data_IF_544138635681
#
_entry.id   IF_544138635681
#
_cell.length_a   1.000
_cell.length_b   1.000
_cell.length_c   1.000
_cell.angle_alpha   90.00
_cell.angle_beta   90.00
_cell.angle_gamma   90.00
#
_symmetry.space_group_name_H-M   'P 1'
#
loop_
_entity.id
_entity.type
_entity.pdbx_description
1 polymer ?
#
# COMPACT_ATOMS: atom_id res chain seq x y z
N UNK A 1 -18.03 -9.81 29.11
CA UNK A 1 -16.43 -9.66 28.39
C UNK A 1 -17.20 -9.75 27.38
N UNK A 2 -17.01 -9.11 26.13
CA UNK A 2 -17.61 -8.83 25.04
C UNK A 2 -16.40 -9.35 23.95
N UNK A 3 -16.79 -10.21 23.17
CA UNK A 3 -15.96 -11.01 21.97
C UNK A 3 -16.02 -10.40 21.25
N UNK A 4 -14.94 -10.65 20.09
CA UNK A 4 -14.98 -10.15 18.55
C UNK A 4 -14.30 -10.92 17.80
N UNK A 5 -15.14 -11.33 16.06
CA UNK A 5 -14.29 -11.74 15.61
C UNK A 5 -13.82 -10.57 14.68
N UNK A 6 -12.29 -10.85 14.01
CA UNK A 6 -11.78 -9.96 13.36
C UNK A 6 -11.07 -11.21 11.89
N UNK A 7 -11.44 -10.71 11.09
CA UNK A 7 -10.48 -10.70 9.96
C UNK A 7 -9.92 -10.03 9.16
N UNK A 8 -8.65 -10.46 8.59
CA UNK A 8 -7.59 -9.59 8.43
C UNK A 8 -7.13 -9.92 6.52
N UNK A 9 -7.08 -8.82 6.04
CA UNK A 9 -6.80 -9.54 4.48
C UNK A 9 -5.82 -8.59 3.94
N UNK A 10 -5.12 -8.92 3.09
CA UNK A 10 -4.00 -7.50 2.14
C UNK A 10 -3.82 -7.93 1.13
N UNK A 11 -4.06 -7.05 0.10
CA UNK A 11 -3.88 -6.79 -1.50
C UNK A 11 -2.71 -6.31 -1.89
N UNK A 12 -1.74 -6.91 -2.86
CA UNK A 12 -0.93 -6.31 -3.84
C UNK A 12 0.49 -6.64 -2.72
N UNK A 13 0.09 -7.20 -1.55
CA UNK A 13 1.23 -7.37 -0.53
C UNK A 13 2.59 -7.79 -0.91
N UNK A 14 2.03 -8.94 -1.77
CA UNK A 14 3.38 -10.11 -1.83
C UNK A 14 4.13 -9.64 -3.33
N UNK A 15 3.58 -8.69 -4.21
CA UNK A 15 3.66 -8.44 -5.49
C UNK A 15 5.28 -7.57 -5.10
N UNK A 16 6.14 -8.23 -5.66
CA UNK A 16 7.45 -6.96 -5.53
C UNK A 16 7.28 -6.26 -6.26
N UNK A 17 8.07 -5.03 -5.93
CA UNK A 17 8.31 -3.42 -6.88
C UNK A 17 9.31 -4.07 -8.17
N UNK A 18 8.91 -3.63 -9.31
CA UNK A 18 9.34 -4.29 -10.44
C UNK A 18 10.35 -2.76 -10.95
N UNK A 19 11.69 -2.80 -10.39
CA UNK A 19 12.21 -1.53 -10.58
C UNK A 19 12.50 -1.07 -11.81
N UNK A 20 12.63 -1.82 -12.53
CA UNK A 20 12.35 -1.85 -14.22
C UNK A 20 11.62 -0.95 -14.80
N UNK A 21 10.47 -1.07 -13.99
CA UNK A 21 9.25 0.09 -14.44
C UNK A 21 8.68 1.36 -13.67
N UNK A 22 9.51 1.82 -12.32
CA UNK A 22 9.59 2.16 -11.42
C UNK A 22 8.96 3.71 -12.21
N UNK A 23 9.73 3.92 -13.24
CA UNK A 23 10.03 5.50 -13.54
C UNK A 23 8.39 6.04 -14.79
N UNK A 24 7.90 4.48 -15.08
CA UNK A 24 6.24 4.53 -15.76
C UNK A 24 5.43 5.48 -15.20
N UNK A 25 4.87 5.97 -16.19
CA UNK A 25 3.37 7.12 -15.66
C UNK A 25 2.28 6.60 -14.86
N UNK A 26 2.36 5.49 -15.12
CA UNK A 26 1.28 3.97 -14.33
C UNK A 26 1.93 3.21 -13.57
N UNK A 27 2.90 3.22 -12.60
CA UNK A 27 3.53 2.88 -11.59
C UNK A 27 2.46 2.95 -10.42
N UNK A 28 2.47 1.87 -9.74
CA UNK A 28 2.01 1.42 -8.60
C UNK A 28 2.87 0.77 -7.97
N UNK A 29 3.26 1.03 -6.42
CA UNK A 29 3.88 0.16 -5.60
C UNK A 29 2.78 -0.03 -4.01
N UNK A 30 1.38 0.55 -3.84
CA UNK A 30 0.81 0.77 -2.98
C UNK A 30 0.26 -0.62 -2.54
N UNK A 31 0.08 -1.43 -1.72
CA UNK A 31 -0.83 -2.50 -1.08
C UNK A 31 -1.57 -1.99 0.18
N UNK A 32 -2.88 -2.76 0.13
CA UNK A 32 -3.72 -2.07 1.33
C UNK A 32 -3.99 -3.58 1.91
N UNK A 33 -4.15 -2.90 3.47
CA UNK A 33 -4.37 -3.84 4.52
C UNK A 33 -5.61 -3.65 4.60
N UNK A 34 -6.71 -4.70 5.32
CA UNK A 34 -7.99 -4.44 5.59
C UNK A 34 -8.26 -5.71 6.76
N UNK A 35 -8.95 -4.90 7.74
CA UNK A 35 -9.42 -5.71 9.19
C UNK A 35 -10.87 -5.09 9.09
N UNK A 36 -11.69 -6.72 9.05
CA UNK A 36 -13.02 -6.46 8.93
C UNK A 36 -13.37 -7.14 10.48
N UNK A 37 -14.31 -5.94 11.50
CA UNK A 37 -14.21 -7.11 12.70
C UNK A 37 -16.01 -6.84 12.90
N UNK A 38 -16.95 -8.09 14.03
CA UNK A 38 -17.94 -8.16 14.35
C UNK A 38 -18.32 -8.60 15.73
N UNK A 39 -19.19 -8.19 16.75
CA UNK A 39 -19.17 -8.63 17.60
C UNK A 39 -18.98 -10.30 17.44
N UNK A 40 -18.76 -11.09 18.36
CA UNK A 40 -19.07 -12.87 18.19
C UNK A 40 -20.64 -13.42 19.00
N UNK A 41 -21.56 -12.23 19.14
CA UNK A 41 -22.91 -12.62 19.11
C UNK A 41 -23.61 -12.27 18.41
N UNK A 42 -23.20 -11.34 16.84
CA UNK A 42 -23.61 -11.94 15.31
C UNK A 42 -23.75 -13.04 14.43
N UNK A 43 -24.17 -13.87 14.64
CA UNK A 43 -24.27 -15.35 14.37
C UNK A 43 -24.72 -15.11 12.85
N UNK A 44 -25.38 -14.42 12.40
CA UNK A 44 -26.00 -14.01 11.08
C UNK A 44 -24.97 -13.67 9.94
N UNK A 45 -23.62 -13.32 10.20
CA UNK A 45 -22.94 -12.57 8.94
C UNK A 45 -22.16 -13.51 8.43
N UNK A 46 -21.90 -14.66 8.83
CA UNK A 46 -21.44 -16.42 8.31
C UNK A 46 -22.29 -16.73 7.29
N UNK A 47 -23.80 -16.84 7.70
CA UNK A 47 -24.73 -17.12 6.98
C UNK A 47 -25.15 -16.25 5.51
N UNK A 48 -24.97 -14.78 5.84
CA UNK A 48 -25.48 -13.74 4.89
C UNK A 48 -24.48 -14.06 4.12
N UNK A 49 -22.92 -14.35 4.31
CA UNK A 49 -21.59 -14.42 3.47
C UNK A 49 -22.14 -15.50 2.36
N UNK A 50 -22.05 -16.84 3.15
CA UNK A 50 -22.24 -18.36 2.23
C UNK A 50 -23.42 -17.46 1.02
N UNK A 51 -24.75 -17.10 1.77
CA UNK A 51 -25.89 -17.41 0.39
C UNK A 51 -25.50 -15.77 -0.19
N UNK A 52 -24.78 -15.13 -0.12
CA UNK A 52 -24.06 -14.42 -1.11
C UNK A 52 -23.24 -15.02 -2.10
N UNK A 53 -22.20 -16.32 -1.60
CA UNK A 53 -21.20 -16.86 -2.12
C UNK A 53 -22.22 -17.71 -2.61
N UNK A 54 -23.61 -17.85 -2.44
CA UNK A 54 -23.68 -19.26 -3.11
C UNK A 54 -25.04 -18.56 -4.44
N UNK A 55 -25.12 -17.51 -4.14
CA UNK A 55 -26.27 -16.78 -5.14
C UNK A 55 -25.09 -16.42 -6.40
N UNK A 56 -23.67 -15.89 -6.10
CA UNK A 56 -22.38 -15.70 -7.18
C UNK A 56 -21.80 -16.50 -7.27
N UNK A 57 -22.44 -18.00 -7.23
CA UNK A 57 -21.21 -19.03 -7.30
C UNK A 57 -20.30 -19.25 -8.84
N UNK A 58 -21.37 -18.73 -9.99
CA UNK A 58 -20.51 -18.38 -11.32
C UNK A 58 -19.79 -17.24 -11.75
N UNK A 59 -19.95 -16.32 -10.77
CA UNK A 59 -18.81 -15.19 -10.51
C UNK A 59 -17.67 -15.54 -10.05
N UNK A 60 -17.52 -16.89 -8.98
CA UNK A 60 -15.97 -17.25 -8.43
C UNK A 60 -15.02 -17.74 -9.46
N UNK A 61 -13.78 -17.34 -9.01
CA UNK A 61 -12.55 -17.68 -10.30
C UNK A 61 -12.00 -19.06 -9.80
N UNK A 62 -10.84 -19.12 -10.03
CA UNK A 62 -10.29 -20.95 -9.77
C UNK A 62 -10.12 -21.46 -8.81
N UNK A 63 -10.15 -20.56 -7.90
CA UNK A 63 -9.56 -20.96 -6.35
C UNK A 63 -11.33 -20.77 -5.78
N UNK A 64 -12.34 -20.67 -6.35
CA UNK A 64 -13.52 -20.43 -5.39
C UNK A 64 -13.86 -19.17 -5.14
N UNK A 65 -13.23 -18.06 -5.27
CA UNK A 65 -12.94 -17.04 -4.60
C UNK A 65 -13.83 -15.90 -5.61
N UNK A 66 -15.10 -15.18 -5.43
CA UNK A 66 -15.16 -14.06 -5.70
C UNK A 66 -14.21 -12.41 -5.96
N UNK A 67 -14.00 -12.53 -6.74
CA UNK A 67 -12.68 -10.99 -7.10
C UNK A 67 -13.02 -10.07 -7.36
N UNK A 68 -12.30 -8.27 -7.03
CA UNK A 68 -13.30 -7.45 -7.77
C UNK A 68 -12.81 -7.41 -9.34
N UNK A 69 -12.04 -8.52 -9.52
CA UNK A 69 -11.37 -8.44 -11.31
C UNK A 69 -12.77 -9.15 -12.14
N UNK A 70 -13.90 -9.33 -11.49
CA UNK A 70 -15.20 -9.59 -12.19
C UNK A 70 -15.73 -8.43 -12.91
N UNK A 71 -15.47 -7.50 -12.12
CA UNK A 71 -15.75 -5.89 -12.43
C UNK A 71 -14.47 -5.28 -13.42
N UNK A 72 -14.70 -5.50 -14.34
CA UNK A 72 -13.66 -4.77 -15.33
C UNK A 72 -13.62 -3.40 -15.65
N UNK A 73 -12.23 -2.57 -15.18
CA UNK A 73 -11.61 -1.63 -15.08
C UNK A 73 -12.35 -0.65 -15.86
N UNK A 74 -13.30 -0.88 -17.35
CA UNK A 74 -13.79 -0.13 -18.44
C UNK A 74 -14.79 0.12 -17.70
N UNK A 75 -15.46 -0.96 -16.89
CA UNK A 75 -17.32 -0.79 -16.43
C UNK A 75 -17.29 0.58 -15.14
N UNK A 76 -15.77 1.21 -14.52
CA UNK A 76 -15.68 2.15 -13.83
C UNK A 76 -15.32 3.33 -14.23
N UNK A 77 -15.41 3.59 -15.80
CA UNK A 77 -15.21 4.49 -16.41
C UNK A 77 -15.33 5.95 -15.95
N UNK A 78 -17.05 6.16 -15.53
CA UNK A 78 -17.62 7.42 -14.63
C UNK A 78 -18.24 6.44 -13.24
N UNK A 79 -17.32 5.75 -12.49
CA UNK A 79 -17.60 5.15 -11.35
C UNK A 79 -18.83 4.43 -11.25
N UNK A 80 -19.44 4.14 -10.38
CA UNK A 80 -20.25 2.80 -10.48
C UNK A 80 -21.62 3.09 -10.94
N UNK A 81 -22.04 4.50 -11.24
CA UNK A 81 -22.94 4.67 -12.32
C UNK A 81 -23.30 4.37 -14.02
N UNK A 82 -21.83 3.74 -14.17
CA UNK A 82 -21.68 2.57 -15.59
C UNK A 82 -21.75 1.39 -15.27
N UNK A 83 -21.99 0.76 -14.13
CA UNK A 83 -22.60 -0.80 -14.25
C UNK A 83 -23.58 -0.69 -14.71
N UNK A 84 -23.38 -1.97 -15.19
CA UNK A 84 -24.62 -2.70 -15.97
C UNK A 84 -25.33 -3.63 -14.55
N UNK A 85 -26.57 -4.19 -14.99
CA UNK A 85 -27.55 -4.37 -14.14
C UNK A 85 -27.14 -5.04 -13.13
N UNK A 86 -26.45 -6.14 -13.87
CA UNK A 86 -26.16 -7.66 -12.89
C UNK A 86 -24.82 -7.49 -12.47
N UNK A 87 -23.99 -6.50 -12.56
CA UNK A 87 -23.10 -5.82 -11.75
C UNK A 87 -22.96 -4.64 -10.54
N UNK A 88 -24.60 -3.87 -11.17
CA UNK A 88 -24.76 -2.96 -10.00
C UNK A 88 -25.44 -3.84 -8.91
N UNK A 89 -26.10 -4.96 -9.03
CA UNK A 89 -26.71 -5.75 -8.34
C UNK A 89 -25.73 -6.77 -8.00
N UNK A 90 -24.57 -7.48 -8.17
CA UNK A 90 -23.65 -7.53 -7.16
C UNK A 90 -22.65 -6.85 -6.19
N UNK A 91 -22.94 -5.44 -6.91
CA UNK A 91 -22.02 -4.45 -5.76
C UNK A 91 -23.24 -4.34 -4.77
N UNK A 92 -24.16 -3.84 -4.85
CA UNK A 92 -25.59 -3.33 -4.13
C UNK A 92 -25.72 -5.04 -3.15
N UNK A 93 -25.48 -6.11 -3.35
CA UNK A 93 -25.60 -7.53 -2.50
C UNK A 93 -24.23 -7.61 -1.71
N UNK A 94 -23.19 -6.86 -2.18
CA UNK A 94 -22.32 -7.17 -1.50
C UNK A 94 -22.04 -6.21 -0.60
N UNK A 95 -22.44 -5.16 -1.24
CA UNK A 95 -22.34 -4.02 0.36
C UNK A 95 -23.53 -4.37 1.18
N UNK A 96 -24.68 -4.86 1.26
CA UNK A 96 -25.68 -4.91 1.82
C UNK A 96 -25.43 -5.79 3.13
N UNK A 97 -24.10 -6.57 2.82
CA UNK A 97 -23.70 -7.40 3.69
C UNK A 97 -22.64 -6.45 5.57
N UNK A 98 -22.85 -5.24 4.90
CA UNK A 98 -21.88 -4.02 5.61
C UNK A 98 -22.94 -3.66 6.22
N UNK A 99 -23.33 -3.81 7.27
CA UNK A 99 -24.31 -2.92 8.27
C UNK A 99 -23.56 -2.00 9.31
N UNK A 100 -24.14 -1.28 10.43
CA UNK A 100 -23.48 -0.46 11.08
C UNK A 100 -23.00 -1.68 12.26
N UNK A 101 -23.06 -3.07 12.59
CA UNK A 101 -22.04 -3.21 13.42
C UNK A 101 -21.07 -3.93 12.85
N UNK A 102 -20.87 -4.14 11.84
CA UNK A 102 -19.52 -4.55 11.19
C UNK A 102 -18.28 -3.57 10.67
N UNK A 103 -17.65 -3.44 11.71
CA UNK A 103 -16.66 -2.46 11.77
C UNK A 103 -15.15 -2.68 10.37
N UNK A 104 -14.89 -1.86 9.55
CA UNK A 104 -14.15 -2.09 8.54
C UNK A 104 -13.09 -0.73 9.36
N UNK A 105 -11.42 -1.59 8.96
CA UNK A 105 -10.26 -0.59 8.79
C UNK A 105 -9.89 -0.44 7.74
N UNK A 106 -9.30 -0.45 7.07
CA UNK A 106 -8.05 -0.02 6.40
C UNK A 106 -6.86 0.61 5.84
N UNK A 107 -6.09 0.39 5.46
CA UNK A 107 -4.45 1.36 5.50
C UNK A 107 -4.25 0.88 4.46
N UNK A 108 -4.17 2.05 3.50
CA UNK A 108 -2.96 2.46 2.11
C UNK A 108 -1.34 2.50 2.45
N UNK A 109 -0.54 1.78 2.19
CA UNK A 109 0.78 1.97 2.93
C UNK A 109 1.78 1.01 1.19
N UNK A 110 2.93 2.36 0.70
CA UNK A 110 3.57 2.49 -0.16
C UNK A 110 4.95 1.32 0.61
N UNK A 111 5.12 -0.21 -0.29
CA UNK A 111 6.10 -0.69 -0.68
C UNK A 111 7.69 -0.15 -0.30
N UNK A 112 8.05 0.81 -1.11
CA UNK A 112 9.32 1.48 -0.73
C UNK A 112 9.20 2.31 0.74
N UNK A 113 8.32 2.45 1.72
CA UNK A 113 7.49 3.33 2.63
C UNK A 113 7.97 1.78 3.70
N UNK A 114 7.42 0.95 3.59
CA UNK A 114 7.65 -0.26 3.99
C UNK A 114 8.56 -1.10 4.13
N UNK A 115 9.41 -1.14 3.36
CA UNK A 115 11.02 -1.39 3.30
C UNK A 115 12.06 -0.90 3.93
N UNK A 116 11.91 0.55 3.81
CA UNK A 116 13.01 1.64 4.66
C UNK A 116 12.83 1.72 5.95
N UNK A 117 11.00 1.38 6.56
CA UNK A 117 11.04 0.77 7.85
C UNK A 117 11.67 0.01 8.34
N UNK A 118 11.43 -1.02 7.64
CA UNK A 118 12.19 -2.49 8.02
C UNK A 118 13.69 -2.47 7.69
N UNK A 119 14.34 -1.74 7.19
CA UNK A 119 15.66 -1.61 7.09
C UNK A 119 16.28 -0.71 8.16
N UNK A 120 15.27 -0.06 8.62
CA UNK A 120 15.67 1.31 9.64
C UNK A 120 15.06 0.19 11.24
N UNK A 121 14.52 -0.23 11.16
CA UNK A 121 13.43 -0.58 12.38
C UNK A 121 14.26 -0.83 13.79
N UNK A 122 15.47 -0.70 13.47
CA UNK A 122 16.68 -0.69 14.83
C UNK A 122 17.07 0.51 15.40
N UNK A 123 16.87 1.39 14.41
CA UNK A 123 17.36 2.84 14.44
C UNK A 123 16.02 3.92 15.36
N UNK A 124 16.52 3.89 16.31
CA UNK A 124 16.00 4.93 17.01
C UNK A 124 16.16 6.79 17.38
N UNK A 125 15.06 7.59 17.69
CA UNK A 125 15.32 8.05 18.40
C UNK A 125 16.66 8.79 19.00
N UNK A 126 17.60 9.59 18.88
CA UNK A 126 18.39 10.25 19.77
C UNK A 126 18.39 11.54 20.14
N UNK A 127 19.43 11.95 20.58
CA UNK A 127 20.36 13.26 21.26
C UNK A 127 20.47 13.76 19.37
N UNK A 128 21.56 13.07 18.88
CA UNK A 128 21.90 13.28 17.50
C UNK A 128 21.04 13.35 16.67
N UNK A 129 20.05 12.08 16.53
CA UNK A 129 19.69 11.69 15.48
C UNK A 129 18.10 11.56 15.70
N UNK A 130 17.20 12.35 14.77
CA UNK A 130 15.76 11.97 14.80
C UNK A 130 15.88 10.76 13.64
N UNK A 131 15.46 9.46 14.33
CA UNK A 131 15.45 8.14 13.12
C UNK A 131 14.22 8.82 12.37
N UNK A 132 12.95 9.34 13.04
CA UNK A 132 11.98 9.31 12.03
C UNK A 132 11.94 10.47 11.23
N UNK A 133 12.54 10.97 11.13
CA UNK A 133 12.58 12.23 10.04
C UNK A 133 13.14 11.47 9.12
N UNK A 134 14.65 11.06 9.35
CA UNK A 134 15.73 10.41 9.02
C UNK A 134 14.75 9.46 7.99
N UNK A 135 14.27 8.44 8.83
CA UNK A 135 13.17 7.64 7.47
C UNK A 135 12.21 8.36 6.63
N UNK A 136 11.52 9.00 7.10
CA UNK A 136 10.46 9.66 6.03
C UNK A 136 11.05 10.93 4.97
N UNK A 137 12.54 11.36 5.28
CA UNK A 137 12.79 12.01 3.82
C UNK A 137 13.85 11.13 2.96
N UNK A 138 14.27 9.83 3.45
CA UNK A 138 14.62 8.60 2.78
C UNK A 138 13.73 8.20 2.01
N UNK A 139 12.28 7.89 2.26
CA UNK A 139 10.91 7.33 1.89
C UNK A 139 10.33 8.53 0.77
N UNK A 140 10.30 9.71 1.33
CA UNK A 140 9.88 10.91 0.70
C UNK A 140 11.07 10.86 -0.94
N UNK A 141 12.09 10.90 -0.58
CA UNK A 141 13.15 11.27 -2.15
C UNK A 141 12.95 9.76 -2.90
N UNK A 142 12.95 8.37 -1.93
CA UNK A 142 12.79 7.21 -2.72
C UNK A 142 11.48 7.57 -3.74
N UNK A 143 10.15 8.17 -3.18
CA UNK A 143 8.61 8.04 -3.79
C UNK A 143 9.03 9.08 -4.55
N UNK A 144 9.55 10.56 -4.93
CA UNK A 144 9.43 11.31 -5.91
C UNK A 144 10.18 11.01 -6.65
N UNK A 145 11.82 10.82 -6.66
CA UNK A 145 12.56 10.63 -7.67
C UNK A 145 12.60 9.46 -8.21
N UNK A 146 12.35 8.30 -7.82
CA UNK A 146 12.08 6.73 -7.70
C UNK A 146 13.50 6.74 -8.58
N UNK A 147 14.69 6.43 -8.34
CA UNK A 147 15.91 6.05 -8.46
C UNK A 147 16.13 4.83 -8.47
N UNK A 148 15.80 4.15 -9.85
CA UNK A 148 15.72 2.64 -10.15
C UNK A 148 16.99 1.90 -9.50
N UNK A 149 18.44 2.33 -9.19
CA UNK A 149 19.23 1.84 -9.12
C UNK A 149 19.32 1.33 -7.38
N UNK A 150 18.77 2.50 -6.80
CA UNK A 150 18.38 2.47 -4.83
C UNK A 150 17.41 1.80 -4.70
N UNK A 151 16.25 1.73 -5.96
CA UNK A 151 15.04 0.67 -5.46
C UNK A 151 15.58 -0.65 -5.80
N UNK A 152 16.40 -0.62 -6.58
CA UNK A 152 16.54 -2.36 -7.33
C UNK A 152 17.58 -2.77 -6.01
N UNK A 153 18.38 -1.86 -5.14
CA UNK A 153 19.25 -2.61 -3.93
C UNK A 153 18.50 -2.54 -2.80
N UNK A 154 16.85 -2.14 -2.52
CA UNK A 154 16.23 -2.30 -1.19
C UNK A 154 15.95 -3.61 -1.30
N UNK A 155 15.99 -4.80 -2.70
CA UNK A 155 15.33 -5.93 -2.95
C UNK A 155 17.17 -6.71 -2.66
N UNK A 156 18.01 -6.50 -3.11
CA UNK A 156 19.04 -7.17 -4.14
C UNK A 156 19.82 -6.83 -3.48
N UNK A 157 20.47 -5.93 -2.90
CA UNK A 157 21.50 -5.58 -1.86
C UNK A 157 21.23 -4.71 -0.96
N UNK A 158 20.31 -4.96 0.08
CA UNK A 158 20.39 -3.91 1.31
C UNK A 158 21.56 -3.25 1.89
N UNK A 159 22.77 -4.06 1.76
CA UNK A 159 23.95 -4.06 2.10
C UNK A 159 24.73 -2.26 1.20
N UNK A 160 24.18 -2.63 0.17
CA UNK A 160 24.68 -1.15 -0.50
C UNK A 160 23.95 -0.06 -0.90
N UNK A 161 22.41 -0.35 -0.11
CA UNK A 161 21.39 0.34 -0.45
C UNK A 161 21.97 1.63 0.65
N UNK A 162 22.79 1.20 1.59
CA UNK A 162 22.80 2.84 2.15
C UNK A 162 24.25 3.96 1.11
N UNK A 163 25.16 2.86 0.65
CA UNK A 163 25.67 3.72 0.02
C UNK A 163 25.61 3.96 -1.18
N UNK A 164 24.77 3.64 -2.08
CA UNK A 164 23.78 3.97 -3.38
C UNK A 164 23.16 5.44 -2.90
N UNK A 165 22.90 5.33 -1.62
CA UNK A 165 21.35 6.48 -0.85
C UNK A 165 22.19 7.81 -0.83
N UNK A 166 23.59 7.61 0.20
CA UNK A 166 24.43 8.76 0.12
C UNK A 166 24.99 9.37 -0.92
N UNK A 167 25.70 8.20 -2.43
CA UNK A 167 25.16 8.80 -3.58
C UNK A 167 24.78 9.86 -4.58
N UNK A 168 23.49 9.02 -3.92
CA UNK A 168 21.99 10.08 -4.28
C UNK A 168 21.91 11.28 -3.72
N UNK A 169 21.92 11.19 -2.50
CA UNK A 169 21.52 12.54 -2.21
C UNK A 169 22.74 13.87 -2.39
N UNK A 170 24.00 13.16 -2.33
CA UNK A 170 24.96 14.24 -2.86
C UNK A 170 24.97 14.60 -4.17
N UNK A 171 24.78 13.51 -5.38
CA UNK A 171 24.19 14.10 -6.41
C UNK A 171 23.40 15.00 -6.45
N UNK A 172 22.10 14.78 -5.33
CA UNK A 172 20.94 15.91 -5.56
C UNK A 172 21.44 16.98 -5.01
N UNK A 173 21.98 17.59 -4.15
CA UNK A 173 22.65 18.44 -3.54
C UNK A 173 23.07 19.32 -4.46
N UNK A 174 24.21 18.60 -5.48
CA UNK A 174 24.69 19.33 -6.38
C UNK A 174 24.22 19.88 -7.66
N UNK A 175 22.78 18.54 -8.30
CA UNK A 175 21.63 19.05 -9.36
C UNK A 175 21.16 20.82 -8.75
N UNK A 176 21.06 20.50 -6.90
CA UNK A 176 20.21 21.53 -6.88
C UNK A 176 21.13 22.64 -6.26
N UNK A 177 22.34 22.87 -6.78
CA UNK A 177 23.25 24.32 -6.94
C UNK A 177 22.98 25.44 -6.86
N UNK A 178 21.69 25.37 -8.15
CA UNK A 178 21.05 26.73 -7.88
C UNK A 178 19.32 26.94 -7.46
N UNK A 179 19.00 26.29 -6.63
CA UNK A 179 17.59 26.33 -5.97
C UNK A 179 18.37 26.04 -4.09
N UNK A 180 18.73 27.51 -3.46
CA UNK A 180 18.89 27.59 -2.33
C UNK A 180 17.91 26.55 -1.23
N UNK A 181 16.74 26.78 -1.78
CA UNK A 181 15.93 26.17 -0.58
C UNK A 181 15.66 24.19 -0.82
N UNK A 182 15.95 24.18 -2.31
CA UNK A 182 15.86 22.49 -2.37
C UNK A 182 17.28 21.69 -2.16
N UNK A 183 18.16 22.53 -1.72
CA UNK A 183 19.48 22.37 -1.60
C UNK A 183 20.08 22.29 -0.25
N UNK A 184 19.36 23.10 0.31
CA UNK A 184 19.28 23.33 1.80
C UNK A 184 18.29 21.74 2.33
N UNK A 185 17.31 21.38 1.97
CA UNK A 185 16.33 20.38 2.03
C UNK A 185 17.18 19.18 1.88
N UNK A 186 17.51 18.75 0.96
CA UNK A 186 18.15 17.62 0.38
C UNK A 186 20.15 17.69 1.48
N UNK A 187 20.28 18.62 1.94
CA UNK A 187 21.87 18.68 2.83
C UNK A 187 21.17 18.26 4.45
N UNK A 188 19.92 19.15 4.48
CA UNK A 188 19.21 18.31 6.32
C UNK A 188 18.77 16.64 5.64
N UNK A 189 18.59 16.31 4.89
CA UNK A 189 18.39 14.90 4.72
C UNK A 189 19.27 14.34 4.61
N UNK A 190 20.48 14.55 4.04
CA UNK A 190 21.57 13.70 3.94
C UNK A 190 22.27 13.75 5.16
N UNK A 191 22.43 14.78 5.69
CA UNK A 191 22.88 15.04 6.93
C UNK A 191 22.65 14.01 7.95
N UNK A 192 21.27 13.55 7.96
CA UNK A 192 20.89 12.60 8.54
C UNK A 192 21.38 11.20 8.51
N UNK A 193 21.48 10.72 7.13
CA UNK A 193 22.07 9.36 6.89
C UNK A 193 23.20 9.00 6.73
#
# INVERSE_FOLDING_TARGET
>A
MFKYNFYYDESEHSRKINYKTVSASNYYDNFVTMIVGWSAEKDDILQQHAAFETKYADRKDRNGEIKSTVLHQKQFKYGFSTLNKQNAQLVNDFLSLFDKDIHIYFSVSSKIEYLVLQIFQRYRNSFLVDADLMKYSITKALVMYRPKEIIKCLYESPKDFLVELKKFFRDRIECNRNNPKLKQKETEAFQQI
#
